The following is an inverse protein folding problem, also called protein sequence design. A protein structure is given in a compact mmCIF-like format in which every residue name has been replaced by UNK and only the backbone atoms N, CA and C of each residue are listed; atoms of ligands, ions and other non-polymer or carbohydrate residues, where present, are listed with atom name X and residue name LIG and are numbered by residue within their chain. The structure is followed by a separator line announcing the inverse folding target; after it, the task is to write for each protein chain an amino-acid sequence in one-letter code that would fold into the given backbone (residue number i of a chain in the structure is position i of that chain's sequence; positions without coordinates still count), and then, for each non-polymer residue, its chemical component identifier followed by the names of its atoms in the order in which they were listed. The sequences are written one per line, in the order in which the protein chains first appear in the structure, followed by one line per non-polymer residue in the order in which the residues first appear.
data_IF_187139572671
#
_entry.id   IF_187139572671
#
_cell.length_a   1.000
_cell.length_b   1.000
_cell.length_c   1.000
_cell.angle_alpha   90.00
_cell.angle_beta   90.00
_cell.angle_gamma   90.00
#
_symmetry.space_group_name_H-M   'P 1'
#
loop_
_entity.id
_entity.type
_entity.pdbx_description
1 polymer ?
#
# COMPACT_ATOMS: atom_id res chain seq x y z
N UNK A 1 -4.40 20.29 -13.35
CA UNK A 1 -5.04 18.80 -13.69
C UNK A 1 -4.28 17.72 -12.38
N UNK A 2 -4.57 17.50 -11.92
CA UNK A 2 -3.98 16.24 -10.92
C UNK A 2 -3.90 14.69 -11.84
N UNK A 3 -2.59 13.93 -11.89
CA UNK A 3 -2.56 12.82 -12.77
C UNK A 3 -2.66 11.38 -11.50
N UNK A 4 -2.79 10.16 -12.03
CA UNK A 4 -2.51 9.02 -10.79
C UNK A 4 -1.20 9.32 -10.41
N UNK A 5 -1.38 8.82 -9.33
CA UNK A 5 -0.34 8.21 -7.94
C UNK A 5 0.90 7.64 -9.04
N UNK A 6 1.89 8.70 -9.00
CA UNK A 6 2.84 8.13 -10.09
C UNK A 6 3.97 7.12 -8.96
N UNK A 7 3.81 7.44 -7.86
CA UNK A 7 4.92 6.81 -6.97
C UNK A 7 4.76 6.83 -5.48
N UNK A 8 4.38 5.36 -4.74
CA UNK A 8 4.45 6.42 -3.61
C UNK A 8 5.76 5.57 -2.52
N UNK A 9 6.36 6.42 -2.07
CA UNK A 9 7.51 6.34 -1.58
C UNK A 9 7.15 5.71 0.37
N UNK A 10 8.10 4.65 0.85
CA UNK A 10 7.89 4.00 1.51
C UNK A 10 9.85 3.87 2.25
N UNK A 11 9.34 4.06 3.60
CA UNK A 11 10.61 4.22 4.30
C UNK A 11 11.16 2.59 4.91
N UNK A 12 12.28 2.35 4.61
CA UNK A 12 12.72 1.00 4.76
C UNK A 12 14.17 1.18 5.65
N UNK A 13 14.46 0.19 6.26
CA UNK A 13 15.83 0.06 7.26
C UNK A 13 16.59 -1.05 6.77
N UNK A 14 15.90 -2.10 5.82
CA UNK A 14 16.22 -3.42 5.52
C UNK A 14 16.56 -3.13 3.68
N UNK A 15 17.22 -2.58 3.10
CA UNK A 15 16.91 -2.61 1.43
C UNK A 15 16.89 -4.25 0.88
N UNK A 16 16.96 -4.78 1.33
CA UNK A 16 17.60 -6.39 0.54
C UNK A 16 16.11 -7.25 1.01
N UNK A 17 16.01 -6.79 2.21
CA UNK A 17 14.70 -7.42 2.30
C UNK A 17 13.40 -6.77 1.91
N UNK A 18 13.49 -6.02 2.11
CA UNK A 18 12.54 -4.72 1.18
C UNK A 18 12.58 -5.48 -0.32
N UNK A 19 13.69 -5.17 -0.92
CA UNK A 19 13.39 -6.40 -2.16
C UNK A 19 13.16 -7.47 -2.42
N UNK A 20 13.34 -8.41 -1.62
CA UNK A 20 13.04 -10.05 -1.51
C UNK A 20 11.73 -10.28 -1.38
N UNK A 21 11.02 -9.21 -1.16
CA UNK A 21 9.32 -9.12 -1.20
C UNK A 21 8.86 -8.53 -2.73
N UNK A 22 9.30 -7.59 -3.19
CA UNK A 22 8.52 -6.53 -4.15
C UNK A 22 9.42 -6.93 -5.66
N UNK A 23 10.71 -7.23 -5.72
CA UNK A 23 11.72 -7.58 -6.89
C UNK A 23 11.56 -9.16 -6.83
N UNK A 24 11.68 -9.33 -6.23
CA UNK A 24 12.53 -11.14 -5.96
C UNK A 24 10.72 -12.15 -5.89
N UNK A 25 9.90 -11.55 -4.87
CA UNK A 25 8.15 -12.85 -4.85
C UNK A 25 7.61 -11.75 -5.61
N UNK A 26 7.01 -10.69 -5.75
CA UNK A 26 5.94 -9.78 -6.49
C UNK A 26 6.62 -9.76 -7.73
N UNK A 27 7.99 -10.25 -8.24
CA UNK A 27 8.42 -10.03 -9.69
C UNK A 27 8.46 -8.28 -10.24
N UNK A 28 8.41 -7.19 -9.17
CA UNK A 28 8.25 -6.22 -9.61
C UNK A 28 9.77 -5.48 -10.28
N UNK A 29 9.82 -4.99 -11.53
CA UNK A 29 11.05 -4.55 -11.74
C UNK A 29 11.89 -3.45 -11.39
N UNK A 30 13.07 -3.58 -11.03
CA UNK A 30 14.10 -2.28 -10.52
C UNK A 30 14.30 -1.27 -11.89
N UNK A 31 13.82 -0.03 -11.59
CA UNK A 31 13.61 0.77 -12.61
C UNK A 31 14.71 1.86 -12.61
N UNK A 32 15.14 2.23 -10.98
CA UNK A 32 16.11 3.42 -10.49
C UNK A 32 16.55 2.68 -9.41
N UNK A 33 18.49 3.08 -9.18
CA UNK A 33 18.53 2.33 -7.81
C UNK A 33 19.78 3.13 -7.74
N UNK A 34 19.50 4.67 -6.94
CA UNK A 34 20.58 5.54 -7.00
C UNK A 34 20.58 6.30 -5.04
N UNK A 35 21.71 7.05 -5.08
CA UNK A 35 21.14 8.07 -3.98
C UNK A 35 20.64 8.96 -3.79
N UNK A 36 20.26 9.61 -2.97
CA UNK A 36 18.97 10.49 -2.93
C UNK A 36 19.68 11.87 -3.50
N UNK A 37 19.75 12.62 -4.80
CA UNK A 37 19.61 14.27 -4.90
C UNK A 37 19.66 15.09 -3.72
N UNK A 38 20.43 16.17 -3.63
CA UNK A 38 20.40 17.24 -2.32
C UNK A 38 18.81 17.88 -2.71
N UNK A 39 18.51 18.18 -3.57
CA UNK A 39 17.24 19.04 -4.13
C UNK A 39 15.80 17.94 -3.72
N UNK A 40 16.23 16.35 -3.63
CA UNK A 40 14.87 15.51 -3.46
C UNK A 40 14.79 15.70 -1.64
N UNK A 41 16.31 15.55 -1.66
CA UNK A 41 16.36 15.54 0.42
C UNK A 41 16.03 16.97 1.10
N UNK A 42 15.63 18.02 0.36
CA UNK A 42 15.08 19.34 0.40
C UNK A 42 13.79 19.65 0.11
N UNK A 43 13.11 19.30 -0.55
CA UNK A 43 11.80 18.71 -0.82
C UNK A 43 11.53 18.07 0.26
N UNK A 44 12.02 16.82 0.43
CA UNK A 44 11.22 16.22 1.94
C UNK A 44 12.11 16.70 2.84
N UNK A 45 12.79 18.19 3.34
CA UNK A 45 12.69 18.53 4.66
C UNK A 45 13.82 17.61 5.67
N UNK A 46 14.56 16.85 5.00
CA UNK A 46 15.77 15.82 5.44
C UNK A 46 16.57 16.48 5.34
N UNK A 47 18.18 16.41 5.76
CA UNK A 47 19.21 16.89 6.41
C UNK A 47 19.91 16.29 5.25
N UNK A 48 20.61 17.47 4.58
CA UNK A 48 21.42 16.90 3.24
C UNK A 48 22.57 16.16 3.36
N UNK A 49 22.75 15.65 4.30
CA UNK A 49 23.92 14.43 4.30
C UNK A 49 23.55 14.06 4.24
N UNK A 50 22.31 13.15 4.38
CA UNK A 50 22.05 11.45 4.96
C UNK A 50 22.20 11.00 3.15
N UNK A 51 22.68 9.81 3.48
CA UNK A 51 23.07 9.30 2.55
C UNK A 51 21.95 7.79 2.36
N UNK A 52 20.98 8.35 1.88
CA UNK A 52 19.74 7.74 1.48
C UNK A 52 19.71 7.02 0.20
N UNK A 53 19.48 6.06 0.04
CA UNK A 53 19.46 5.15 -1.31
C UNK A 53 18.14 5.38 -1.45
N UNK A 54 17.79 5.11 -2.88
CA UNK A 54 16.17 4.90 -3.32
C UNK A 54 16.04 3.72 -4.33
N UNK A 55 15.38 3.25 -4.45
CA UNK A 55 15.12 1.89 -5.06
C UNK A 55 14.00 2.38 -5.38
N UNK A 56 13.63 2.73 -6.98
CA UNK A 56 12.41 2.56 -7.28
C UNK A 56 11.98 1.22 -8.49
N UNK A 57 10.64 0.71 -7.80
CA UNK A 57 10.32 -0.61 -8.38
C UNK A 57 8.95 -0.45 -9.20
N UNK A 58 8.56 -1.13 -10.52
CA UNK A 58 7.60 -0.96 -11.26
C UNK A 58 6.69 -2.27 -11.43
N UNK A 59 5.58 -2.46 -12.17
CA UNK A 59 5.51 -4.00 -12.93
C UNK A 59 5.25 -3.65 -14.28
N UNK A 60 5.18 -4.07 -15.30
CA UNK A 60 5.32 -4.11 -16.75
C UNK A 60 4.36 -3.17 -17.01
N UNK A 61 4.20 -2.09 -17.54
CA UNK A 61 3.69 -1.25 -18.60
C UNK A 61 2.94 0.04 -18.15
N UNK A 62 2.86 0.13 -16.83
CA UNK A 62 1.62 1.24 -16.77
C UNK A 62 2.30 2.85 -16.34
N UNK A 63 2.89 2.69 -16.07
CA UNK A 63 4.12 4.38 -15.94
C UNK A 63 4.01 4.83 -14.34
N UNK A 64 2.93 4.21 -13.86
CA UNK A 64 2.34 4.88 -12.76
C UNK A 64 1.65 4.11 -11.34
N UNK A 65 2.11 4.15 -10.21
CA UNK A 65 1.67 3.18 -8.81
C UNK A 65 3.22 2.14 -8.71
N UNK A 66 3.95 3.16 -9.50
CA UNK A 66 5.34 2.83 -8.81
C UNK A 66 5.86 2.89 -7.05
N UNK A 67 6.55 1.51 -6.75
CA UNK A 67 7.11 1.76 -5.34
C UNK A 67 8.48 2.28 -5.15
N UNK A 68 8.42 3.07 -4.55
CA UNK A 68 9.88 4.28 -4.52
C UNK A 68 10.20 3.19 -2.73
N UNK A 69 11.14 2.65 -2.70
CA UNK A 69 11.56 2.39 -0.96
C UNK A 69 12.86 3.14 -0.94
N UNK A 70 12.87 3.81 0.29
CA UNK A 70 13.57 4.96 0.84
C UNK A 70 14.49 4.10 1.80
N UNK A 71 16.09 3.85 1.91
CA UNK A 71 16.74 3.48 3.26
C UNK A 71 17.16 4.52 3.24
N UNK A 72 17.03 4.89 4.61
CA UNK A 72 17.51 6.03 5.50
C UNK A 72 19.18 5.10 6.24
N UNK A 73 20.00 5.88 6.39
CA UNK A 73 20.96 5.18 7.04
C UNK A 73 20.71 4.83 8.51
N UNK A 74 21.49 4.01 9.84
CA UNK A 74 21.20 3.93 10.69
C UNK A 74 21.34 5.23 11.82
N UNK A 75 20.22 5.78 12.35
CA UNK A 75 20.30 7.27 13.18
C UNK A 75 20.24 6.44 14.39
N UNK A 76 20.22 5.56 14.89
CA UNK A 76 20.50 4.95 16.07
C UNK A 76 19.22 4.53 16.96
N UNK A 77 18.05 4.33 16.19
CA UNK A 77 16.78 3.71 16.81
C UNK A 77 15.68 4.63 17.05
N UNK A 78 15.33 5.55 16.38
CA UNK A 78 13.91 6.39 15.87
C UNK A 78 12.94 5.09 15.36
N UNK A 79 12.46 4.51 16.00
CA UNK A 79 11.38 3.94 15.79
C UNK A 79 10.62 4.80 14.96
N UNK A 80 10.62 4.22 13.48
CA UNK A 80 9.39 5.04 12.35
C UNK A 80 7.93 5.00 12.68
N UNK A 81 7.27 5.80 12.62
CA UNK A 81 5.80 5.70 12.63
C UNK A 81 5.31 4.41 12.59
N UNK A 82 6.07 4.13 11.71
CA UNK A 82 5.70 2.45 11.29
C UNK A 82 5.65 1.49 11.98
N UNK A 83 6.86 1.42 13.02
CA UNK A 83 6.59 0.27 13.99
C UNK A 83 5.41 -0.47 14.91
N UNK A 84 4.58 -0.60 13.75
CA UNK A 84 3.19 -0.97 13.73
C UNK A 84 3.23 -2.40 14.16
N UNK A 85 3.91 -2.67 14.76
CA UNK A 85 4.05 -4.37 14.89
C UNK A 85 4.44 -5.32 16.49
N UNK A 86 3.79 -4.06 17.42
CA UNK A 86 4.64 -4.57 18.67
C UNK A 86 3.57 -3.50 20.24
N UNK A 87 1.96 -3.64 20.04
CA UNK A 87 0.94 -3.90 20.96
C UNK A 87 0.32 -2.23 20.77
N UNK A 88 0.68 -1.48 20.22
CA UNK A 88 -0.49 -0.40 20.15
C UNK A 88 -1.83 -0.35 19.34
N UNK A 89 -2.83 -0.54 20.43
CA UNK A 89 -4.25 -0.79 20.16
C UNK A 89 -4.89 0.17 18.85
N UNK A 90 -4.30 1.15 18.24
CA UNK A 90 -4.96 1.85 17.85
C UNK A 90 -4.33 2.22 16.22
N UNK A 91 -3.44 1.68 15.95
CA UNK A 91 -2.97 1.92 14.55
C UNK A 91 -3.78 1.76 13.41
N UNK A 92 -5.08 0.99 13.50
CA UNK A 92 -6.38 0.95 12.68
C UNK A 92 -6.73 2.51 11.97
N UNK A 93 -6.94 3.30 13.36
CA UNK A 93 -7.64 4.33 13.60
C UNK A 93 -6.97 5.92 13.92
N UNK A 94 -5.81 5.51 13.91
CA UNK A 94 -4.59 6.67 13.67
C UNK A 94 -5.15 7.00 12.06
N UNK A 95 -5.04 8.91 12.20
CA UNK A 95 -5.18 9.49 11.28
C UNK A 95 -3.74 9.08 9.86
N UNK A 96 -3.58 9.15 8.65
CA UNK A 96 -3.09 8.97 8.03
C UNK A 96 -3.06 7.39 6.80
N UNK A 97 -2.15 7.91 6.08
CA UNK A 97 -1.72 6.73 4.67
C UNK A 97 -1.55 4.95 5.94
N UNK A 98 -2.65 3.97 5.22
CA UNK A 98 -2.28 2.93 5.84
C UNK A 98 -1.79 1.53 5.28
N UNK A 99 -2.34 1.64 3.94
CA UNK A 99 -1.99 0.17 3.58
C UNK A 99 -1.53 0.85 1.75
N UNK A 100 -0.68 -0.37 1.60
CA UNK A 100 -0.46 -0.11 -0.26
C UNK A 100 -1.50 -1.32 -1.01
N UNK A 101 -2.50 -1.33 -1.75
CA UNK A 101 -2.91 -2.14 -2.07
C UNK A 101 -3.30 -2.21 -3.49
N UNK A 102 -3.15 -3.51 -3.52
CA UNK A 102 -2.17 -4.45 -4.58
C UNK A 102 -3.13 -5.11 -4.78
N UNK A 103 -3.50 -5.53 -6.17
CA UNK A 103 -3.96 -6.81 -7.07
C UNK A 103 -3.28 -7.64 -7.02
N UNK A 104 -3.90 -9.29 -6.76
CA UNK A 104 -2.70 -10.49 -7.51
C UNK A 104 -3.83 -11.25 -8.27
N UNK A 105 -3.34 -11.91 -9.31
CA UNK A 105 -3.48 -12.98 -10.46
C UNK A 105 -3.72 -13.95 -9.40
N UNK A 106 -3.12 -14.65 -8.70
CA UNK A 106 -3.18 -15.37 -7.80
C UNK A 106 -4.53 -15.83 -6.72
N UNK A 107 -4.87 -16.66 -6.43
CA UNK A 107 -5.58 -17.39 -5.69
C UNK A 107 -5.01 -16.40 -4.24
N UNK A 108 -5.90 -16.09 -3.44
CA UNK A 108 -5.11 -15.02 -2.40
C UNK A 108 -4.23 -15.47 -1.08
N UNK A 109 -4.83 -17.13 -1.21
CA UNK A 109 -3.67 -18.01 -0.25
C UNK A 109 -2.19 -18.56 -1.09
N UNK A 110 -2.73 -18.46 -2.11
CA UNK A 110 -1.10 -18.55 -2.58
C UNK A 110 -0.54 -17.56 -2.82
N UNK A 111 -1.01 -16.07 -3.19
CA UNK A 111 -0.38 -14.58 -2.91
C UNK A 111 0.38 -14.78 -1.02
N UNK A 112 -0.53 -15.10 -0.41
CA UNK A 112 -0.20 -15.16 1.07
C UNK A 112 1.07 -15.88 1.41
N UNK A 113 1.53 -17.49 1.21
CA UNK A 113 2.10 -18.58 1.10
C UNK A 113 3.54 -17.76 0.30
N UNK A 114 3.25 -17.09 -0.68
CA UNK A 114 4.28 -16.74 -1.85
C UNK A 114 5.18 -15.64 -0.96
N UNK A 115 4.34 -14.67 -0.13
CA UNK A 115 5.00 -13.27 0.55
C UNK A 115 5.40 -13.81 1.87
N UNK A 116 4.78 -14.93 2.39
CA UNK A 116 5.15 -15.43 3.70
C UNK A 116 6.39 -15.98 3.53
N UNK A 117 6.95 -16.78 2.64
CA UNK A 117 8.57 -17.21 2.27
C UNK A 117 9.47 -16.21 2.33
N UNK A 118 8.98 -14.58 2.23
CA UNK A 118 9.90 -13.36 2.07
C UNK A 118 9.70 -12.76 3.70
N UNK A 119 9.20 -13.02 4.58
CA UNK A 119 8.70 -12.52 6.00
C UNK A 119 7.37 -12.10 5.89
N UNK A 120 6.75 -11.77 5.08
CA UNK A 120 5.24 -11.18 5.48
C UNK A 120 4.86 -12.06 6.04
N UNK A 121 3.89 -11.31 6.98
CA UNK A 121 3.27 -12.06 8.00
C UNK A 121 1.83 -11.69 7.94
N UNK A 122 0.50 -12.43 7.52
CA UNK A 122 -0.97 -11.99 7.64
C UNK A 122 -1.73 -11.77 9.21
N UNK A 123 -1.92 -10.28 9.11
CA UNK A 123 -2.50 -9.25 10.42
C UNK A 123 -4.04 -10.11 10.14
N UNK A 124 -4.61 -10.20 9.32
CA UNK A 124 -5.96 -11.37 9.30
C UNK A 124 -6.06 -12.39 8.44
N UNK A 125 -6.96 -13.20 8.76
CA UNK A 125 -7.35 -13.87 7.52
C UNK A 125 -8.20 -13.46 6.33
N UNK A 126 -8.20 -13.82 5.25
CA UNK A 126 -9.16 -13.52 4.47
C UNK A 126 -10.47 -12.73 4.21
N UNK A 127 -11.33 -11.83 4.20
CA UNK A 127 -12.85 -11.57 3.85
C UNK A 127 -12.60 -11.01 2.41
N UNK A 128 -14.33 -11.33 2.51
CA UNK A 128 -14.76 -11.41 1.30
C UNK A 128 -15.84 -9.84 1.45
N UNK A 129 -15.66 -9.33 0.61
CA UNK A 129 -16.37 -8.16 0.56
C UNK A 129 -17.20 -7.74 -0.94
N UNK A 130 -18.83 -7.94 -1.03
CA UNK A 130 -19.78 -7.62 -1.74
C UNK A 130 -19.93 -6.52 -2.05
N UNK A 131 -19.80 -5.24 -2.33
CA UNK A 131 -19.91 -3.48 -2.13
C UNK A 131 -20.79 -3.12 -3.87
N UNK A 132 -21.75 -2.86 -3.72
CA UNK A 132 -22.48 -2.72 -5.30
C UNK A 132 -22.13 -3.61 -6.27
N UNK A 133 -21.06 -3.70 -7.13
CA UNK A 133 -20.81 -3.92 -8.62
C UNK A 133 -19.25 -4.38 -8.13
N UNK A 134 -18.43 -4.08 -6.85
CA UNK A 134 -17.57 -4.79 -6.39
C UNK A 134 -17.47 -5.70 -5.65
N UNK A 135 -17.02 -6.91 -6.11
CA UNK A 135 -16.42 -8.52 -5.90
C UNK A 135 -15.26 -8.45 -5.56
N UNK A 136 -14.77 -8.41 -3.97
CA UNK A 136 -13.23 -8.80 -3.65
C UNK A 136 -12.58 -9.20 -2.53
N UNK A 137 -11.70 -10.38 -2.11
CA UNK A 137 -11.39 -10.54 -1.34
C UNK A 137 -10.06 -10.14 -0.68
N UNK A 138 -10.10 -9.73 0.66
CA UNK A 138 -9.04 -8.89 0.82
C UNK A 138 -8.48 -9.45 1.99
N UNK A 139 -7.13 -9.57 2.33
CA UNK A 139 -6.22 -9.36 3.34
C UNK A 139 -4.78 -8.49 3.20
N UNK A 140 -4.61 -8.49 4.55
CA UNK A 140 -3.15 -7.62 4.99
C UNK A 140 -2.83 -7.94 5.73
N UNK A 141 -1.28 -7.94 4.67
CA UNK A 141 -0.13 -8.88 5.26
C UNK A 141 0.96 -7.22 6.03
N UNK A 142 1.71 -7.39 7.27
CA UNK A 142 2.78 -6.94 7.66
C UNK A 142 3.84 -7.74 6.37
N UNK A 143 4.25 -6.30 5.91
CA UNK A 143 5.51 -6.43 4.72
C UNK A 143 6.72 -6.27 6.05
N UNK A 144 7.46 -5.71 4.86
CA UNK A 144 9.00 -5.25 5.36
C UNK A 144 8.97 -3.67 6.34
N UNK A 145 9.78 -3.87 7.51
CA UNK A 145 10.04 -3.14 7.96
C UNK A 145 8.17 -2.52 8.80
N UNK A 146 7.32 -3.45 8.68
CA UNK A 146 5.54 -2.97 9.00
C UNK A 146 5.14 -2.56 8.34
N UNK A 147 5.20 -2.70 6.66
CA UNK A 147 4.29 -1.94 5.96
C UNK A 147 3.21 -2.90 5.96
N UNK A 148 1.77 -2.01 5.59
CA UNK A 148 1.07 -2.84 5.51
C UNK A 148 0.83 -3.28 3.69
N UNK A 149 0.70 -4.71 3.64
CA UNK A 149 -0.06 -4.40 2.14
C UNK A 149 -1.46 -5.27 1.86
N UNK A 150 -1.91 -4.17 1.36
CA UNK A 150 -3.62 -4.46 1.53
C UNK A 150 -3.67 -5.93 -0.10
N UNK A 151 -3.28 -6.49 -0.14
CA UNK A 151 -3.68 -8.26 -1.29
C UNK A 151 -5.25 -8.01 -1.68
N UNK A 152 -5.56 -8.07 -2.68
CA UNK A 152 -6.82 -7.97 -3.07
C UNK A 152 -7.17 -9.02 -4.34
N UNK A 153 -8.32 -9.88 -4.36
CA UNK A 153 -8.03 -10.68 -5.16
C UNK A 153 -9.91 -10.47 -6.34
N UNK A 154 -10.15 -9.58 -6.62
CA UNK A 154 -10.73 -9.07 -8.00
C UNK A 154 -11.71 -10.47 -8.59
N UNK A 155 -13.02 -10.53 -8.16
CA UNK A 155 -13.84 -12.10 -8.60
C UNK A 155 -14.79 -11.43 -9.65
N UNK A 156 -15.29 -9.69 -9.24
CA UNK A 156 -15.83 -8.94 -10.41
C UNK A 156 -15.51 -7.71 -10.47
N UNK A 157 -15.42 -7.22 -11.31
CA UNK A 157 -15.17 -5.65 -11.63
C UNK A 157 -16.14 -4.87 -12.34
N UNK A 158 -15.96 -3.43 -12.20
CA UNK A 158 -16.81 -2.80 -13.23
C UNK A 158 -15.95 -2.59 -13.52
N UNK A 159 -16.36 -1.81 -14.94
CA UNK A 159 -15.38 -2.18 -16.52
C UNK A 159 -14.81 -1.23 -16.38
N UNK A 160 -14.47 -0.03 -15.32
CA UNK A 160 -12.80 0.73 -14.96
C UNK A 160 -12.12 0.51 -14.33
N UNK A 161 -12.35 -0.74 -13.44
CA UNK A 161 -11.19 -1.68 -12.46
C UNK A 161 -10.22 -2.03 -13.59
N UNK A 162 -10.89 -2.48 -14.71
CA UNK A 162 -9.85 -3.90 -15.19
C UNK A 162 -8.69 -3.31 -15.37
N UNK A 163 -7.54 -2.12 -15.69
CA UNK A 163 -6.69 -1.58 -15.54
C UNK A 163 -5.72 -2.47 -14.83
N UNK A 164 -6.31 -3.01 -13.56
CA UNK A 164 -5.30 -3.59 -12.37
C UNK A 164 -5.59 -4.85 -11.99
N UNK A 165 -6.02 -5.47 -12.72
CA UNK A 165 -6.27 -6.82 -12.71
C UNK A 165 -5.02 -7.33 -13.16
N UNK A 166 -4.16 -7.59 -12.41
CA UNK A 166 -2.99 -8.44 -13.02
C UNK A 166 -3.24 -9.77 -13.72
N UNK A 167 -2.64 -10.06 -14.61
CA UNK A 167 -2.05 -11.87 -15.12
C UNK A 167 -2.37 -12.52 -14.23
N UNK A 168 -2.68 -13.53 -14.94
CA UNK A 168 -2.15 -15.25 -13.31
C UNK A 168 -1.15 -15.34 -13.22
N UNK A 169 -1.10 -15.41 -11.40
CA UNK A 169 0.34 -15.06 -10.93
C UNK A 169 1.27 -13.97 -10.49
N UNK A 170 0.47 -12.94 -11.29
CA UNK A 170 1.40 -11.66 -10.93
C UNK A 170 0.75 -10.48 -10.41
N UNK A 171 1.37 -9.80 -9.59
CA UNK A 171 0.91 -8.55 -9.00
C UNK A 171 0.83 -7.38 -9.91
N UNK A 172 -0.32 -6.56 -9.30
CA UNK A 172 -0.59 -5.33 -10.08
C UNK A 172 0.47 -4.26 -9.85
N UNK A 173 0.68 -3.13 -9.94
CA UNK A 173 0.90 -1.82 -9.61
C UNK A 173 0.38 -1.06 -8.32
N UNK A 174 0.79 -0.39 -7.37
CA UNK A 174 0.42 0.23 -6.22
C UNK A 174 -1.53 0.70 -6.77
N UNK A 175 -2.08 0.21 -6.69
CA UNK A 175 -3.67 0.70 -6.88
C UNK A 175 -4.37 2.15 -6.35
N UNK A 176 -4.38 2.02 -5.41
CA UNK A 176 -5.14 2.54 -4.18
C UNK A 176 -3.57 2.70 -3.13
N UNK A 177 -4.13 3.92 -1.87
CA UNK A 177 -3.33 3.94 -1.25
C UNK A 177 -4.51 4.31 -0.14
N UNK A 178 -4.80 3.47 1.37
CA UNK A 178 -5.94 3.51 1.71
C UNK A 178 -5.67 4.53 2.81
N UNK A 179 -6.70 5.50 3.23
CA UNK A 179 -6.11 6.51 4.39
C UNK A 179 -7.14 6.74 4.89
N UNK A 180 -6.67 6.85 6.34
CA UNK A 180 -7.85 6.85 7.24
C UNK A 180 -7.47 8.36 8.12
N UNK A 181 -9.28 9.03 7.86
CA UNK A 181 -9.31 10.35 8.37
C UNK A 181 -10.05 11.05 9.27
N UNK A 182 -9.80 11.76 10.37
CA UNK A 182 -10.77 12.06 11.48
C UNK A 182 -12.08 13.06 11.48
N UNK A 183 -11.56 13.56 9.77
CA UNK A 183 -12.59 14.37 9.16
C UNK A 183 -12.86 13.96 7.38
N UNK A 184 -13.60 13.47 7.70
CA UNK A 184 -14.33 13.23 5.98
C UNK A 184 -14.33 14.06 5.31
N UNK A 185 -15.02 15.47 5.41
CA UNK A 185 -15.66 16.47 4.62
C UNK A 185 -14.63 17.22 4.41
N UNK A 186 -13.30 17.42 5.53
CA UNK A 186 -12.39 18.06 4.94
C UNK A 186 -11.74 17.35 4.37
N UNK A 187 -11.40 16.24 4.53
CA UNK A 187 -10.80 15.42 3.17
C UNK A 187 -11.44 15.23 1.74
N UNK A 188 -12.42 15.12 1.77
CA UNK A 188 -12.81 15.38 0.65
C UNK A 188 -13.04 16.77 0.27
N UNK A 189 -13.18 17.70 0.64
CA UNK A 189 -13.28 19.17 0.20
C UNK A 189 -11.40 19.13 -0.42
N UNK A 190 -10.25 18.82 0.23
CA UNK A 190 -9.37 18.54 -0.23
C UNK A 190 -8.87 17.85 -1.40
N UNK A 191 -9.06 17.06 -1.56
CA UNK A 191 -9.11 15.90 -2.74
C UNK A 191 -10.30 16.09 -3.64
N UNK A 192 -11.06 17.01 -3.89
CA UNK A 192 -12.15 17.25 -5.11
C UNK A 192 -11.69 18.65 -5.21
N UNK A 193 -12.29 19.49 -4.29
CA UNK A 193 -12.62 20.79 -4.43
C UNK A 193 -10.88 21.73 -5.04
N UNK A 194 -9.99 20.77 -4.08
CA UNK A 194 -8.63 21.79 -4.17
C UNK A 194 -7.53 21.48 -5.09
N UNK A 195 -8.13 19.69 -5.21
CA UNK A 195 -7.00 18.60 -6.18
C UNK A 195 -7.65 18.55 -7.23
N UNK A 196 -8.91 18.50 -7.59
CA UNK A 196 -9.86 17.94 -8.25
C UNK A 196 -9.99 16.70 -8.75
N UNK A 197 -9.69 15.92 -7.51
CA UNK A 197 -10.14 14.29 -7.49
C UNK A 197 -11.72 14.50 -8.02
N UNK A 198 -11.71 12.90 -8.77
CA UNK A 198 -13.32 13.04 -8.89
C UNK A 198 -13.89 11.66 -8.16
N UNK A 199 -14.75 11.49 -7.53
CA UNK A 199 -15.25 10.99 -6.44
C UNK A 199 -16.03 9.83 -7.05
N UNK A 200 -15.26 8.63 -7.43
CA UNK A 200 -15.76 7.28 -8.24
C UNK A 200 -16.90 6.38 -7.59
N UNK A 201 -16.59 6.42 -6.06
CA UNK A 201 -17.23 5.47 -4.96
C UNK A 201 -18.25 6.31 -4.40
N UNK A 202 -19.34 5.27 -4.35
CA UNK A 202 -20.58 6.05 -3.13
C UNK A 202 -19.90 5.93 -1.73
N UNK A 203 -20.78 7.02 -0.69
CA UNK A 203 -20.17 6.52 0.55
C UNK A 203 -20.68 5.39 1.24
N UNK A 204 -20.00 4.24 1.53
CA UNK A 204 -20.45 3.00 1.78
C UNK A 204 -20.55 2.77 3.47
N UNK A 205 -21.21 3.38 4.07
CA UNK A 205 -21.72 3.06 5.98
C UNK A 205 -21.58 1.45 5.76
N UNK A 206 -20.61 0.58 6.38
CA UNK A 206 -20.32 -1.14 6.46
C UNK A 206 -21.43 -1.00 7.57
N UNK A 207 -22.13 -1.96 7.77
CA UNK A 207 -23.06 -2.32 8.28
C UNK A 207 -23.43 -3.91 8.21
N UNK A 208 -23.37 -4.83 9.40
CA UNK A 208 -23.90 -6.15 9.56
C UNK A 208 -22.66 -6.46 9.46
N UNK A 209 -22.59 -7.63 8.57
CA UNK A 209 -21.43 -8.99 8.18
C UNK A 209 -20.34 -7.93 7.77
N UNK A 210 -20.27 -7.00 6.30
CA UNK A 210 -19.11 -6.39 5.83
C UNK A 210 -18.49 -5.65 6.81
N UNK A 211 -19.32 -4.55 8.14
CA UNK A 211 -18.52 -4.38 8.97
C UNK A 211 -17.98 -5.14 9.71
N UNK A 212 -18.39 -6.34 10.18
CA UNK A 212 -17.85 -7.22 11.04
C UNK A 212 -16.72 -7.81 10.13
N UNK A 213 -16.79 -8.11 8.82
CA UNK A 213 -15.77 -8.14 7.85
C UNK A 213 -14.06 -7.28 7.82
N UNK A 214 -14.94 -6.03 7.89
CA UNK A 214 -13.79 -5.09 8.07
C UNK A 214 -13.03 -4.38 9.09
N UNK A 215 -13.79 -4.97 9.84
CA UNK A 215 -13.26 -4.78 11.35
C UNK A 215 -12.26 -6.18 12.07
N UNK A 216 -12.60 -7.30 11.25
CA UNK A 216 -11.28 -8.34 11.81
C UNK A 216 -10.59 -7.91 10.74
N UNK A 217 -10.33 -7.52 8.99
CA UNK A 217 -9.18 -7.00 7.76
C UNK A 217 -8.69 -6.08 9.17
N UNK A 218 -8.87 -5.08 9.48
CA UNK A 218 -8.56 -3.94 9.75
C UNK A 218 -8.04 -4.27 11.52
N UNK A 219 -8.22 -5.60 12.06
CA UNK A 219 -7.88 -5.83 13.31
C UNK A 219 -8.38 -4.74 14.11
N UNK A 220 -9.35 -3.87 14.06
CA UNK A 220 -10.52 -3.53 15.30
C UNK A 220 -11.75 -3.55 16.11
N UNK A 221 -11.93 -3.02 16.97
CA UNK A 221 -13.23 -3.91 17.70
C UNK A 221 -14.31 -3.55 16.87
#
# INVERSE_FOLDING_TARGET
MISAIESVTVGVRDMDAALAVFRDRMQYRVELDVRASVSLLSVWRLPVHEDVRLVTLSTDGHGVGRIRLAQFPDTGGVATRLDYGHGAPDLATDAGPKALDIYTGAPIEEAINLLAAAGCTPRSRPERFEIGSNDTEEVILTGPDGVPLLLMVGHAHQSGTRRFAPAAGRFSEVATVSIVTADLDASRRFYEEALGYVHEATDVELRGEHRDAACRLFGVP
#
